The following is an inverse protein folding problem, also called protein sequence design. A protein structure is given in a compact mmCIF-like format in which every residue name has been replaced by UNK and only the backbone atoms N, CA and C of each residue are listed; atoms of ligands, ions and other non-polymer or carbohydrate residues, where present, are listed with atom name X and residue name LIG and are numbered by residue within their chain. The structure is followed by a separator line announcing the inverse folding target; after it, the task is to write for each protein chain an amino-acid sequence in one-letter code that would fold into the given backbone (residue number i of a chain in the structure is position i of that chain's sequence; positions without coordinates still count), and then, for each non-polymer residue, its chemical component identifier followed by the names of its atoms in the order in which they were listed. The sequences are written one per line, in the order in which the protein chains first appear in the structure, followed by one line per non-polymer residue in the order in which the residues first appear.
data_IF_052783715672
#
_entry.id   IF_052783715672
#
_cell.length_a   1.000
_cell.length_b   1.000
_cell.length_c   1.000
_cell.angle_alpha   90.00
_cell.angle_beta   90.00
_cell.angle_gamma   90.00
#
_symmetry.space_group_name_H-M   'P 1'
#
loop_
_entity.id
_entity.type
_entity.pdbx_description
1 polymer ?
#
# COMPACT_ATOMS: atom_id res chain seq x y z
N UNK A 1 8.02 4.30 -26.57
CA UNK A 1 8.61 4.45 -25.65
C UNK A 1 7.55 5.52 -24.81
N UNK A 2 7.48 7.00 -25.29
CA UNK A 2 7.17 8.11 -24.92
C UNK A 2 5.16 8.24 -24.88
N UNK A 3 4.88 7.74 -25.85
CA UNK A 3 3.13 7.25 -25.78
C UNK A 3 3.10 6.01 -24.27
N UNK A 4 3.77 5.30 -24.13
CA UNK A 4 3.75 4.41 -23.56
C UNK A 4 3.70 4.65 -21.82
N UNK A 5 4.85 5.91 -21.71
CA UNK A 5 4.97 6.89 -20.56
C UNK A 5 3.64 7.59 -20.00
N UNK A 6 3.18 8.23 -21.04
CA UNK A 6 2.43 9.40 -20.93
C UNK A 6 0.62 8.61 -20.49
N UNK A 7 0.65 7.21 -21.42
CA UNK A 7 -0.56 6.48 -21.18
C UNK A 7 -0.77 5.72 -20.08
N UNK A 8 0.93 5.22 -19.08
CA UNK A 8 0.60 4.64 -18.20
C UNK A 8 0.63 6.01 -16.63
N UNK A 9 1.11 6.88 -17.53
CA UNK A 9 1.36 8.73 -16.47
C UNK A 9 -0.98 8.41 -16.22
N UNK A 10 -1.40 8.36 -17.44
CA UNK A 10 -2.78 8.65 -17.53
C UNK A 10 -3.63 7.59 -16.72
N UNK A 11 -3.40 6.20 -17.01
CA UNK A 11 -3.55 5.34 -16.46
C UNK A 11 -3.51 5.61 -14.72
N UNK A 12 -2.46 5.77 -14.32
CA UNK A 12 -2.37 5.86 -12.65
C UNK A 12 -3.15 7.10 -12.14
N UNK A 13 -3.30 8.58 -12.89
CA UNK A 13 -4.44 9.51 -12.62
C UNK A 13 -5.45 8.68 -12.56
N UNK A 14 -6.31 7.83 -13.97
CA UNK A 14 -7.49 7.17 -13.88
C UNK A 14 -7.81 6.37 -12.41
N UNK A 15 -6.80 5.65 -12.29
CA UNK A 15 -6.69 4.83 -10.92
C UNK A 15 -7.09 5.79 -9.32
N UNK A 16 -6.37 6.55 -9.34
CA UNK A 16 -6.13 7.77 -8.25
C UNK A 16 -7.76 8.05 -8.05
N UNK A 17 -7.89 8.95 -9.53
CA UNK A 17 -9.46 9.10 -9.57
C UNK A 17 -11.26 8.35 -9.23
N UNK A 18 -10.45 7.34 -9.86
CA UNK A 18 -11.23 5.77 -9.51
C UNK A 18 -11.94 5.48 -8.39
N UNK A 19 -10.69 5.48 -7.82
CA UNK A 19 -10.90 5.10 -6.29
C UNK A 19 -11.42 6.41 -5.52
N UNK A 20 -11.15 7.55 -5.99
CA UNK A 20 -11.86 8.64 -5.08
C UNK A 20 -13.12 8.67 -4.97
N UNK A 21 -13.60 8.34 -6.35
CA UNK A 21 -15.19 8.55 -6.91
C UNK A 21 -15.63 6.86 -6.47
N UNK A 22 -15.41 6.08 -6.39
CA UNK A 22 -15.40 4.57 -5.62
C UNK A 22 -15.85 5.29 -4.31
N UNK A 23 -15.00 5.64 -3.20
CA UNK A 23 -15.05 5.75 -2.21
C UNK A 23 -16.15 7.03 -1.97
N UNK A 24 -16.47 8.34 -2.42
CA UNK A 24 -17.23 9.14 -2.28
C UNK A 24 -18.66 8.16 -2.25
N UNK A 25 -19.14 7.91 -3.41
CA UNK A 25 -19.90 7.11 -3.88
C UNK A 25 -20.72 5.87 -2.55
N UNK A 26 -19.15 5.10 -2.35
CA UNK A 26 -19.97 4.04 -1.59
C UNK A 26 -20.08 4.55 0.12
N UNK A 27 -19.31 5.75 0.29
CA UNK A 27 -19.74 6.49 1.55
C UNK A 27 -21.15 7.01 1.52
N UNK A 28 -21.49 7.73 0.58
CA UNK A 28 -22.49 8.22 0.70
C UNK A 28 -23.60 7.16 0.80
N UNK A 29 -23.85 5.93 0.43
CA UNK A 29 -24.75 5.01 -0.40
C UNK A 29 -25.01 4.04 1.51
N UNK A 30 -23.63 3.77 2.01
CA UNK A 30 -23.14 3.64 3.05
C UNK A 30 -24.03 4.38 4.39
N UNK A 31 -24.41 5.50 4.25
CA UNK A 31 -24.72 6.29 5.30
C UNK A 31 -26.05 6.61 5.05
N UNK A 32 -26.51 6.26 3.50
CA UNK A 32 -28.30 6.14 3.64
C UNK A 32 -28.61 4.91 4.06
N UNK A 33 -27.87 4.44 4.23
CA UNK A 33 -28.32 2.76 4.98
C UNK A 33 -27.69 2.56 6.48
N UNK A 34 -27.43 4.00 6.75
CA UNK A 34 -27.64 4.10 8.60
C UNK A 34 -26.16 3.03 9.08
N UNK A 35 -25.11 2.97 8.02
CA UNK A 35 -23.86 2.65 8.60
C UNK A 35 -23.04 3.55 9.52
N UNK A 36 -22.34 3.16 10.59
CA UNK A 36 -21.52 4.43 11.78
C UNK A 36 -20.29 4.67 10.57
N UNK A 37 -19.81 5.58 11.06
CA UNK A 37 -19.08 6.40 10.39
C UNK A 37 -17.70 5.78 10.96
N UNK A 38 -17.86 5.31 11.64
CA UNK A 38 -16.64 4.23 12.04
C UNK A 38 -16.55 2.74 11.01
N UNK A 39 -17.86 1.95 10.76
CA UNK A 39 -17.35 1.02 9.86
C UNK A 39 -17.20 1.48 8.51
N UNK A 40 -17.46 2.81 8.09
CA UNK A 40 -17.16 2.90 6.90
C UNK A 40 -15.38 4.28 6.75
N UNK A 41 -15.00 4.58 7.65
CA UNK A 41 -13.79 4.40 7.96
C UNK A 41 -12.95 3.38 7.49
N UNK A 42 -13.25 2.58 8.76
CA UNK A 42 -12.32 1.44 9.21
C UNK A 42 -12.64 0.15 7.27
N UNK A 43 -13.75 0.41 6.53
CA UNK A 43 -13.66 -0.24 5.31
C UNK A 43 -13.56 0.16 4.08
N UNK A 44 -14.74 1.01 4.01
CA UNK A 44 -14.77 1.51 2.48
C UNK A 44 -13.54 2.62 2.65
N UNK A 45 -13.41 3.62 3.19
CA UNK A 45 -12.21 4.58 3.20
C UNK A 45 -10.86 3.82 2.65
N UNK A 46 -10.81 2.96 4.19
CA UNK A 46 -9.69 2.34 4.29
C UNK A 46 -8.89 1.20 2.67
N UNK A 47 -10.03 0.74 2.09
CA UNK A 47 -10.20 -0.19 1.06
C UNK A 47 -9.71 0.90 0.16
N UNK A 48 -10.54 2.23 0.17
CA UNK A 48 -10.49 3.31 -0.97
C UNK A 48 -8.76 4.02 -1.67
N UNK A 49 -8.25 3.99 -0.27
CA UNK A 49 -6.43 4.04 -0.86
C UNK A 49 -5.89 3.06 -1.20
N UNK A 50 -6.36 1.97 -0.71
CA UNK A 50 -5.61 0.99 -1.42
C UNK A 50 -6.16 0.28 -2.75
N UNK A 51 -7.32 0.84 -3.31
CA UNK A 51 -7.75 0.03 -4.01
C UNK A 51 -7.06 0.52 -5.33
N UNK A 52 -5.90 1.23 -6.03
CA UNK A 52 -5.29 1.39 -6.85
C UNK A 52 -4.31 0.00 -6.99
N UNK A 53 -3.63 0.00 -5.61
CA UNK A 53 -2.66 -1.29 -5.83
C UNK A 53 -3.21 -2.76 -5.69
N UNK A 54 -4.34 -2.91 -5.04
CA UNK A 54 -5.49 -3.82 -5.39
C UNK A 54 -5.60 -4.26 -7.08
N UNK A 55 -6.01 -3.55 -7.93
CA UNK A 55 -6.20 -3.20 -9.24
C UNK A 55 -5.56 -3.69 -9.89
N UNK A 56 -4.17 -2.65 -9.83
CA UNK A 56 -2.92 -3.37 -10.54
C UNK A 56 -2.12 -4.19 -10.35
N UNK A 57 -2.59 -4.91 -9.07
CA UNK A 57 -1.89 -6.47 -8.65
C UNK A 57 -3.14 -7.34 -9.69
N UNK A 58 -4.47 -7.58 -9.29
CA UNK A 58 -5.00 -8.24 -9.90
C UNK A 58 -4.84 -8.36 -11.44
N UNK A 59 -5.20 -7.21 -11.48
CA UNK A 59 -4.51 -7.61 -13.04
C UNK A 59 -3.15 -8.14 -13.38
N UNK A 60 -2.02 -7.23 -13.02
CA UNK A 60 -1.21 -8.01 -12.97
C UNK A 60 -1.06 -9.72 -12.78
N UNK A 61 -1.84 -10.08 -11.93
CA UNK A 61 -1.24 -11.57 -11.58
C UNK A 61 -2.69 -12.65 -12.66
N UNK A 62 -3.34 -11.86 -12.96
CA UNK A 62 -4.70 -12.51 -14.42
C UNK A 62 -3.82 -12.52 -15.23
N UNK A 63 -3.29 -11.09 -15.59
CA UNK A 63 -2.03 -11.22 -17.03
C UNK A 63 -1.05 -12.06 -16.57
N UNK A 64 -0.28 -12.72 -15.74
CA UNK A 64 0.80 -13.98 -15.50
C UNK A 64 2.38 -12.95 -15.10
N UNK A 65 2.26 -11.68 -14.53
CA UNK A 65 3.16 -10.92 -14.79
C UNK A 65 3.52 -10.87 -12.97
N UNK A 66 3.91 -11.89 -12.74
CA UNK A 66 4.12 -11.71 -11.06
C UNK A 66 5.54 -10.92 -10.28
N UNK A 67 6.17 -10.56 -11.44
CA UNK A 67 7.55 -9.93 -10.83
C UNK A 67 6.61 -8.26 -10.74
N UNK A 68 5.34 -7.97 -11.80
CA UNK A 68 5.28 -6.88 -11.33
C UNK A 68 4.01 -6.81 -10.19
N UNK A 69 3.68 -7.89 -9.97
CA UNK A 69 2.87 -8.03 -8.38
C UNK A 69 3.93 -7.46 -7.21
N UNK A 70 4.50 -8.45 -7.09
CA UNK A 70 5.72 -8.78 -5.83
C UNK A 70 6.39 -6.92 -6.11
N UNK A 71 6.82 -6.91 -7.05
CA UNK A 71 7.52 -5.31 -7.37
C UNK A 71 6.75 -4.21 -6.79
N UNK A 72 5.31 -4.54 -7.16
CA UNK A 72 4.18 -3.33 -6.63
C UNK A 72 3.88 -3.53 -5.61
N UNK A 73 4.05 -4.88 -4.75
CA UNK A 73 3.84 -4.50 -3.25
C UNK A 73 5.05 -4.36 -2.38
N UNK A 74 5.45 -5.06 -2.48
CA UNK A 74 7.34 -4.95 -1.94
C UNK A 74 7.65 -3.34 -1.93
N UNK A 75 7.81 -2.66 -3.56
CA UNK A 75 7.91 -1.87 -3.55
C UNK A 75 7.00 -0.01 -2.81
N UNK A 76 5.66 -0.60 -3.02
CA UNK A 76 4.58 0.16 -2.33
C UNK A 76 5.08 0.41 -1.08
N UNK A 77 5.65 -0.74 -0.02
CA UNK A 77 5.43 -0.90 1.42
C UNK A 77 6.84 0.05 1.84
N UNK A 78 7.98 -0.05 0.61
CA UNK A 78 9.13 0.21 0.96
C UNK A 78 8.78 1.98 0.83
N UNK A 79 8.02 2.22 -0.41
CA UNK A 79 7.71 3.40 -0.75
C UNK A 79 7.34 4.59 0.74
N UNK A 80 5.80 3.54 0.90
CA UNK A 80 5.26 4.64 2.15
C UNK A 80 6.20 4.14 3.14
N UNK A 81 7.08 2.95 3.80
CA UNK A 81 7.90 3.20 4.86
C UNK A 81 8.94 4.76 4.49
N UNK A 82 9.87 4.06 3.69
CA UNK A 82 10.84 5.67 3.42
C UNK A 82 10.53 6.74 2.79
N UNK A 83 9.65 6.72 1.92
CA UNK A 83 9.31 7.93 1.20
C UNK A 83 8.30 8.99 1.75
N UNK A 84 7.33 8.36 2.19
CA UNK A 84 5.99 8.89 2.59
C UNK A 84 6.29 9.38 4.80
N UNK A 85 6.71 8.60 4.77
CA UNK A 85 6.90 8.45 6.11
C UNK A 85 8.10 9.53 6.67
N UNK A 86 9.30 9.43 5.57
CA UNK A 86 10.06 10.46 5.39
C UNK A 86 10.07 12.14 4.95
N UNK A 87 9.29 12.40 4.14
CA UNK A 87 8.79 13.60 3.60
C UNK A 87 7.96 14.07 4.76
N UNK A 88 6.50 12.95 5.23
CA UNK A 88 5.78 13.71 6.48
C UNK A 88 6.39 14.00 8.02
N UNK A 89 7.59 13.04 7.91
CA UNK A 89 8.40 13.36 8.96
C UNK A 89 9.64 14.51 9.09
N UNK A 90 10.12 14.90 7.71
CA UNK A 90 10.64 16.44 7.60
C UNK A 90 9.83 17.46 7.76
N UNK A 91 8.53 17.54 7.21
CA UNK A 91 7.17 18.66 7.28
C UNK A 91 7.60 18.81 8.95
N UNK A 92 6.86 17.94 9.51
CA UNK A 92 6.33 17.88 10.87
C UNK A 92 7.15 16.74 11.63
N UNK A 93 7.54 16.81 12.97
CA UNK A 93 7.95 15.71 13.77
C UNK A 93 6.60 14.40 13.95
N UNK A 94 6.58 13.49 13.63
CA UNK A 94 5.63 12.71 13.81
C UNK A 94 5.53 11.50 15.54
N UNK A 95 4.77 12.71 16.03
CA UNK A 95 4.34 11.86 17.63
C UNK A 95 3.34 11.19 17.56
N UNK A 96 3.57 10.18 17.89
CA UNK A 96 2.51 8.93 18.16
C UNK A 96 2.17 8.16 19.47
N UNK A 97 1.30 7.56 19.29
CA UNK A 97 0.26 6.65 20.48
C UNK A 97 1.18 5.78 20.99
N UNK A 98 0.88 5.25 21.90
CA UNK A 98 2.02 4.16 22.52
C UNK A 98 1.17 2.76 22.06
N UNK A 99 0.52 2.66 21.17
CA UNK A 99 -0.61 1.54 20.76
C UNK A 99 -0.26 1.15 19.13
N UNK A 100 0.28 2.47 18.06
CA UNK A 100 0.54 2.47 16.85
C UNK A 100 2.72 1.97 17.31
N UNK A 101 2.97 2.73 18.22
CA UNK A 101 4.43 1.80 18.20
C UNK A 101 4.67 0.89 18.84
N UNK A 102 3.99 -0.19 19.58
CA UNK A 102 4.01 -1.36 20.15
C UNK A 102 2.90 -1.96 19.46
N UNK A 103 1.97 -1.81 18.64
CA UNK A 103 1.12 -2.82 18.32
C UNK A 103 1.54 -2.68 16.67
N UNK A 104 0.88 -1.66 16.12
CA UNK A 104 0.84 -1.79 15.12
C UNK A 104 2.67 -1.83 14.37
N UNK A 105 2.77 -0.85 14.37
CA UNK A 105 4.89 -1.00 13.80
C UNK A 105 5.26 -3.10 13.84
N UNK A 106 5.37 -3.24 15.27
CA UNK A 106 5.93 -5.01 15.11
C UNK A 106 4.98 -5.86 14.99
N UNK A 107 3.13 -4.98 13.82
CA UNK A 107 2.45 -6.04 12.90
C UNK A 107 2.72 -6.21 11.67
N UNK A 108 3.19 -4.95 11.08
CA UNK A 108 4.05 -4.59 9.96
C UNK A 108 5.23 -5.27 10.10
N UNK A 109 6.02 -5.31 11.20
CA UNK A 109 7.73 -5.61 10.61
C UNK A 109 7.24 -7.44 11.30
N UNK A 110 6.31 -8.08 11.96
CA UNK A 110 5.59 -9.19 11.36
C UNK A 110 4.97 -9.49 10.16
N UNK A 111 4.16 -9.15 9.61
CA UNK A 111 3.86 -9.13 8.50
C UNK A 111 5.21 -9.57 7.11
N UNK A 112 6.07 -8.49 7.25
CA UNK A 112 7.18 -8.59 6.45
C UNK A 112 7.87 -9.81 6.71
N UNK A 113 7.71 -10.44 7.84
CA UNK A 113 8.52 -11.61 8.12
C UNK A 113 7.73 -12.91 7.37
N UNK A 114 6.65 -12.66 7.94
CA UNK A 114 5.43 -14.09 7.81
C UNK A 114 6.14 -13.99 5.49
N UNK A 115 5.74 -12.76 5.58
CA UNK A 115 5.97 -12.84 3.74
C UNK A 115 6.98 -13.88 3.25
N UNK A 116 8.36 -13.00 4.12
CA UNK A 116 9.28 -13.60 4.15
C UNK A 116 9.73 -14.91 4.14
N UNK A 117 9.14 -15.29 4.87
CA UNK A 117 8.98 -16.81 4.83
C UNK A 117 8.10 -17.50 4.33
N UNK A 118 7.09 -17.34 3.94
CA UNK A 118 5.64 -17.99 2.81
C UNK A 118 6.37 -18.17 1.44
N UNK A 119 7.12 -16.50 1.01
CA UNK A 119 7.66 -16.74 -0.53
C UNK A 119 8.99 -17.66 -0.85
N UNK A 120 9.55 -17.75 0.13
CA UNK A 120 10.66 -18.53 -0.03
C UNK A 120 10.63 -20.52 0.30
N UNK A 121 9.54 -20.21 0.66
CA UNK A 121 9.05 -22.13 0.54
C UNK A 121 9.89 -22.49 2.19
N UNK A 122 10.83 -21.92 2.83
CA UNK A 122 11.92 -22.40 3.77
C UNK A 122 11.15 -23.62 4.23
N UNK A 123 9.62 -23.59 4.85
CA UNK A 123 9.01 -24.78 5.44
C UNK A 123 8.70 -25.99 4.29
N UNK A 124 8.54 -25.93 3.41
CA UNK A 124 7.71 -26.74 2.26
C UNK A 124 8.94 -27.51 1.19
N UNK A 125 9.89 -26.72 1.34
CA UNK A 125 11.02 -27.28 0.27
C UNK A 125 10.80 -27.21 -1.79
N UNK A 126 9.42 -26.50 -1.74
CA UNK A 126 8.70 -26.22 -2.99
C UNK A 126 9.29 -24.96 -3.91
N UNK A 127 9.36 -25.04 -5.09
CA UNK A 127 9.89 -23.74 -5.61
C UNK A 127 9.40 -22.17 -5.06
N UNK A 128 10.09 -21.23 -5.17
CA UNK A 128 9.80 -19.88 -4.22
C UNK A 128 8.82 -19.22 -5.16
N UNK A 129 7.39 -18.92 -4.29
CA UNK A 129 6.14 -18.31 -4.70
C UNK A 129 5.46 -18.16 -3.65
N UNK A 130 4.03 -18.12 -4.26
CA UNK A 130 3.05 -17.69 -3.07
C UNK A 130 1.77 -18.54 -4.29
N UNK A 131 1.51 -20.19 -3.21
CA UNK A 131 0.35 -20.94 -3.86
C UNK A 131 -0.89 -20.60 -3.71
N UNK A 132 -1.87 -20.54 -4.06
CA UNK A 132 -3.07 -20.35 -3.92
C UNK A 132 -3.51 -20.92 -2.12
N UNK A 133 -2.78 -21.62 -1.60
CA UNK A 133 -3.04 -22.27 0.13
C UNK A 133 -2.05 -20.72 0.62
N UNK A 134 -1.08 -20.71 0.37
CA UNK A 134 -0.62 -19.62 1.08
C UNK A 134 -1.30 -18.23 0.89
N UNK A 135 -1.91 -17.97 -0.34
CA UNK A 135 -3.05 -16.79 0.13
C UNK A 135 -3.91 -16.98 0.75
N UNK A 136 -4.57 -18.09 0.76
CA UNK A 136 -6.07 -18.04 1.74
C UNK A 136 -5.07 -18.14 3.06
N UNK A 137 -4.19 -17.98 3.60
CA UNK A 137 -3.12 -18.10 5.09
C UNK A 137 -2.74 -16.46 4.47
N UNK A 138 -2.41 -15.89 4.13
CA UNK A 138 -2.31 -14.27 4.16
C UNK A 138 -3.75 -13.85 4.40
N UNK A 139 -4.88 -14.72 3.49
CA UNK A 139 -6.18 -13.78 3.95
C UNK A 139 -6.69 -14.09 5.06
N UNK A 140 -6.22 -15.10 5.90
CA UNK A 140 -6.68 -15.23 7.13
C UNK A 140 -5.83 -14.38 8.15
N UNK A 141 -4.80 -14.24 7.85
CA UNK A 141 -4.01 -13.26 8.15
C UNK A 141 -4.67 -11.84 8.74
N UNK A 142 -5.18 -11.61 7.60
CA UNK A 142 -5.95 -10.21 7.17
C UNK A 142 -6.86 -10.30 8.22
N UNK A 143 -8.03 -11.42 8.09
CA UNK A 143 -9.10 -11.32 8.92
C UNK A 143 -8.82 -10.87 9.96
N UNK A 144 -7.68 -11.82 10.87
CA UNK A 144 -7.31 -11.99 12.44
C UNK A 144 -6.85 -10.11 12.45
N UNK A 145 -5.84 -9.36 11.74
CA UNK A 145 -5.83 -8.31 12.01
C UNK A 145 -7.22 -7.17 12.07
N UNK A 146 -8.22 -7.46 10.61
CA UNK A 146 -9.28 -6.44 11.08
C UNK A 146 -9.78 -6.92 12.04
N UNK A 147 -10.03 -8.24 13.05
CA UNK A 147 -10.96 -8.62 13.85
C UNK A 147 -10.28 -7.88 15.21
N UNK A 148 -8.43 -7.56 15.08
CA UNK A 148 -7.62 -6.97 16.28
C UNK A 148 -8.28 -5.21 15.83
N UNK A 149 -8.48 -4.69 14.88
CA UNK A 149 -8.34 -3.25 14.98
C UNK A 149 -10.17 -2.97 15.01
N UNK A 150 -10.87 -3.91 15.19
CA UNK A 150 -11.83 -3.76 15.01
C UNK A 150 -12.36 -3.97 17.25
N UNK A 151 -11.91 -4.68 17.47
CA UNK A 151 -11.85 -4.90 19.15
C UNK A 151 -11.02 -3.21 19.98
N UNK A 152 -10.09 -2.97 19.18
CA UNK A 152 -9.63 -1.36 19.43
C UNK A 152 -10.44 -0.59 19.44
N UNK A 153 -11.28 -0.48 18.26
CA UNK A 153 -12.03 0.56 18.30
C UNK A 153 -13.06 0.89 19.05
N UNK A 154 -13.99 -0.09 19.59
CA UNK A 154 -14.85 -0.18 20.85
C UNK A 154 -14.52 0.33 21.85
N UNK A 155 -13.47 0.85 21.75
CA UNK A 155 -12.74 1.56 23.19
C UNK A 155 -12.40 3.51 23.20
N UNK A 156 -12.75 4.19 21.65
CA UNK A 156 -13.18 5.37 21.39
C UNK A 156 -13.93 5.31 21.00
N UNK A 157 -14.56 6.88 21.08
CA UNK A 157 -15.38 8.01 20.31
C UNK A 157 -15.06 7.83 19.20
N UNK A 158 -15.47 7.91 17.62
CA UNK A 158 -15.23 8.00 16.66
C UNK A 158 -15.38 9.42 16.64
N UNK A 159 -14.40 10.59 16.28
CA UNK A 159 -14.28 12.05 16.66
C UNK A 159 -14.18 12.22 14.99
N UNK A 160 -14.67 11.87 14.19
CA UNK A 160 -14.27 11.58 12.44
C UNK A 160 -15.82 11.90 12.26
N UNK A 161 -16.76 12.91 12.41
CA UNK A 161 -18.10 13.27 11.43
C UNK A 161 -17.29 13.48 9.99
N UNK A 162 -17.91 12.38 9.51
CA UNK A 162 -17.64 12.56 7.48
C UNK A 162 -18.40 13.34 7.39
N UNK A 163 -17.35 14.74 6.91
CA UNK A 163 -18.83 15.90 6.25
C UNK A 163 -19.84 15.39 4.75
N UNK A 164 -20.78 15.00 5.24
CA UNK A 164 -21.36 14.12 4.02
C UNK A 164 -21.93 15.02 2.68
N UNK A 165 -20.98 14.91 1.66
CA UNK A 165 -21.91 15.67 0.40
C UNK A 165 -23.15 14.75 -0.15
N UNK A 166 -24.15 15.75 0.09
CA UNK A 166 -25.70 14.90 -0.21
C UNK A 166 -25.60 14.89 -1.58
N UNK A 167 -25.34 13.61 -2.36
CA UNK A 167 -25.65 13.22 -3.66
C UNK A 167 -27.33 12.43 -4.03
N UNK A 168 -27.41 12.58 -5.35
CA UNK A 168 -28.82 11.69 -5.69
C UNK A 168 -28.46 10.02 -5.74
N UNK A 169 -29.44 9.08 -5.95
CA UNK A 169 -29.06 8.03 -6.19
C UNK A 169 -28.22 7.67 -7.19
N UNK A 170 -29.11 8.49 -8.39
CA UNK A 170 -28.32 8.45 -9.85
C UNK A 170 -26.73 8.91 -9.51
N UNK A 171 -26.09 10.14 -8.75
CA UNK A 171 -24.97 10.60 -8.60
C UNK A 171 -24.35 9.12 -8.32
N UNK A 172 -24.54 8.50 -7.08
CA UNK A 172 -24.08 7.33 -6.32
C UNK A 172 -23.59 6.42 -7.33
N UNK A 173 -24.73 5.80 -7.65
CA UNK A 173 -24.82 4.91 -9.03
C UNK A 173 -23.37 5.15 -9.96
N UNK A 174 -23.05 6.23 -10.69
CA UNK A 174 -22.63 6.97 -11.36
C UNK A 174 -21.13 6.99 -10.77
N UNK A 175 -20.77 7.44 -9.94
CA UNK A 175 -19.79 7.15 -9.26
C UNK A 175 -18.83 5.97 -8.73
N UNK A 176 -19.91 4.74 -8.03
CA UNK A 176 -19.28 3.55 -8.14
C UNK A 176 -19.42 2.86 -9.20
N UNK A 177 -20.16 2.95 -10.27
CA UNK A 177 -19.87 2.11 -11.33
C UNK A 177 -18.78 2.95 -12.33
N UNK A 178 -19.03 4.16 -12.53
CA UNK A 178 -17.78 4.75 -12.92
C UNK A 178 -16.49 4.91 -12.63
N UNK A 179 -16.48 4.53 -10.67
CA UNK A 179 -15.10 4.54 -10.21
C UNK A 179 -14.58 3.36 -10.56
N UNK A 180 -15.37 1.71 -10.63
CA UNK A 180 -14.87 0.74 -11.06
C UNK A 180 -14.35 0.34 -11.92
N UNK A 181 -15.26 1.29 -13.14
CA UNK A 181 -14.24 1.01 -14.80
C UNK A 181 -12.95 1.87 -14.60
N UNK A 182 -13.16 3.00 -13.99
CA UNK A 182 -12.00 4.22 -14.19
C UNK A 182 -10.92 3.11 -13.71
N UNK A 183 -11.00 2.05 -12.69
CA UNK A 183 -9.80 1.15 -11.80
C UNK A 183 -9.66 0.30 -12.61
N UNK A 184 -10.77 0.01 -13.16
CA UNK A 184 -10.14 -1.27 -13.79
C UNK A 184 -9.30 -1.18 -15.27
N UNK A 185 -10.03 -0.54 -16.23
CA UNK A 185 -8.94 0.65 -16.90
C UNK A 185 -7.93 1.00 -16.57
N UNK A 186 -7.68 1.52 -15.50
CA UNK A 186 -6.80 2.01 -15.34
C UNK A 186 -5.65 1.21 -15.31
N UNK A 187 -6.18 -0.10 -14.23
CA UNK A 187 -4.72 -0.70 -13.87
C UNK A 187 -4.37 -1.46 -15.20
N UNK A 188 -5.48 -1.69 -15.89
CA UNK A 188 -4.85 -2.50 -17.39
C UNK A 188 -4.01 -1.51 -18.35
N UNK A 189 -4.61 -0.07 -18.18
CA UNK A 189 -3.27 0.54 -18.64
C UNK A 189 -1.61 0.47 -18.37
N UNK A 190 -1.93 0.82 -16.51
CA UNK A 190 -1.01 0.56 -16.19
C UNK A 190 0.18 -0.43 -16.43
N UNK A 191 -0.57 -1.75 -15.92
CA UNK A 191 0.02 -3.20 -15.99
C UNK A 191 0.75 -2.98 -17.71
N UNK A 192 -0.21 -2.97 -18.87
CA UNK A 192 0.28 -3.35 -20.20
C UNK A 192 1.58 -2.43 -20.86
N UNK A 193 1.20 -1.16 -20.19
CA UNK A 193 2.48 -0.23 -20.60
C UNK A 193 3.46 -0.65 -19.75
N UNK A 194 3.87 -0.43 -18.52
CA UNK A 194 5.19 -1.00 -17.87
C UNK A 194 5.59 -1.95 -17.90
N UNK A 195 5.04 -3.09 -18.67
CA UNK A 195 5.56 -3.98 -19.01
C UNK A 195 6.37 -4.23 -20.64
N UNK A 196 5.34 -3.42 -21.42
CA UNK A 196 5.63 -2.33 -22.78
C UNK A 196 7.32 -1.48 -22.94
N UNK A 197 7.34 -1.01 -21.45
CA UNK A 197 7.95 -0.13 -21.44
C UNK A 197 9.52 -0.84 -20.85
N UNK A 198 9.39 -1.98 -20.13
CA UNK A 198 10.55 -2.55 -19.32
C UNK A 198 11.38 -2.79 -20.69
N UNK A 199 10.35 -3.78 -21.55
CA UNK A 199 10.90 -4.84 -22.71
C UNK A 199 12.08 -3.91 -23.92
N UNK A 200 10.99 -2.50 -23.96
CA UNK A 200 11.31 -1.76 -24.70
C UNK A 200 12.90 -0.80 -23.85
N UNK A 201 13.32 -1.27 -22.85
CA UNK A 201 14.10 -0.45 -22.47
C UNK A 201 15.41 -1.51 -22.20
N UNK A 202 14.68 -3.07 -21.98
CA UNK A 202 15.55 -3.91 -21.54
C UNK A 202 15.88 -4.39 -20.11
N UNK A 203 15.31 -3.41 -19.50
CA UNK A 203 14.63 -3.32 -18.01
C UNK A 203 13.87 -4.59 -17.41
N UNK A 204 14.24 -5.05 -16.19
CA UNK A 204 13.38 -6.01 -15.93
C UNK A 204 12.32 -5.26 -15.12
N UNK A 205 10.93 -6.41 -15.33
CA UNK A 205 9.63 -6.34 -14.85
C UNK A 205 9.58 -5.56 -13.36
N UNK A 206 10.64 -6.75 -12.76
CA UNK A 206 10.79 -6.22 -10.84
C UNK A 206 10.96 -4.33 -11.09
N UNK A 207 12.01 -4.10 -11.83
CA UNK A 207 12.34 -2.81 -11.32
C UNK A 207 11.53 -1.51 -11.95
N UNK A 208 10.65 -2.00 -12.93
CA UNK A 208 9.48 -0.60 -12.84
C UNK A 208 8.29 -1.19 -11.98
N UNK A 209 8.00 -2.09 -11.16
CA UNK A 209 7.26 -2.44 -10.33
C UNK A 209 7.48 -1.55 -8.97
N UNK A 210 8.92 -2.05 -8.53
CA UNK A 210 9.43 -1.39 -7.17
C UNK A 210 9.66 -0.07 -7.21
N UNK A 211 9.48 0.41 -8.33
CA UNK A 211 9.79 1.64 -8.67
C UNK A 211 8.57 2.66 -8.91
N UNK A 212 8.09 2.88 -10.49
CA UNK A 212 7.11 3.61 -11.32
C UNK A 212 5.55 2.76 -10.86
N UNK A 213 5.47 1.87 -10.60
CA UNK A 213 4.14 1.42 -10.27
C UNK A 213 3.78 1.52 -8.71
N UNK A 214 4.37 1.48 -7.86
CA UNK A 214 4.81 1.20 -6.17
C UNK A 214 4.60 2.64 -5.77
N UNK A 215 5.47 3.97 -6.79
CA UNK A 215 5.54 5.22 -6.35
C UNK A 215 4.23 6.01 -6.65
N UNK A 216 3.33 5.60 -7.91
CA UNK A 216 2.33 5.82 -8.46
C UNK A 216 1.08 5.04 -7.97
N UNK A 217 0.76 3.81 -7.77
CA UNK A 217 -0.09 3.43 -6.82
C UNK A 217 -0.24 4.03 -5.46
N UNK A 218 0.82 4.41 -4.91
CA UNK A 218 1.27 4.64 -3.35
C UNK A 218 0.90 6.46 -3.19
N UNK A 219 0.42 7.35 -4.35
CA UNK A 219 0.57 8.96 -4.21
C UNK A 219 -0.45 8.33 -3.57
N UNK A 220 -2.28 8.30 -3.45
CA UNK A 220 -2.91 8.44 -2.39
C UNK A 220 -2.72 8.39 -0.76
N UNK A 221 -1.93 7.89 -0.59
CA UNK A 221 -1.38 7.51 0.73
C UNK A 221 -0.45 8.52 1.42
N UNK A 222 0.47 9.13 -0.05
CA UNK A 222 1.55 10.28 0.39
C UNK A 222 0.70 11.68 0.58
N UNK A 223 -0.34 11.69 -0.51
CA UNK A 223 -1.31 13.16 -0.14
C UNK A 223 -2.07 12.76 1.58
N UNK A 224 -2.37 11.60 1.36
CA UNK A 224 -3.22 11.22 2.90
C UNK A 224 -2.27 11.56 4.40
N UNK A 225 -1.01 11.19 4.44
CA UNK A 225 -0.40 11.55 5.64
C UNK A 225 0.48 12.43 5.23
N UNK A 226 0.63 13.36 4.13
CA UNK A 226 1.17 14.64 4.32
C UNK A 226 -0.01 15.56 4.82
N UNK A 227 -1.06 15.20 4.27
CA UNK A 227 -2.05 16.06 4.85
C UNK A 227 -2.13 16.17 6.16
N UNK A 228 -2.28 14.65 6.40
CA UNK A 228 -2.70 14.38 8.08
C UNK A 228 -0.97 15.06 8.79
N UNK A 229 -0.05 14.95 8.29
CA UNK A 229 1.44 15.50 9.34
C UNK A 229 0.78 16.89 9.44
N UNK A 230 0.88 17.88 8.01
CA UNK A 230 0.29 19.04 8.08
C UNK A 230 -0.60 19.62 9.23
N UNK A 231 -1.01 18.84 9.50
CA UNK A 231 -2.75 19.29 9.92
C UNK A 231 -2.45 18.71 11.67
N UNK A 232 -0.86 18.15 12.05
CA UNK A 232 -0.63 17.44 13.08
C UNK A 232 -1.80 16.40 13.78
N UNK A 233 -1.84 15.64 13.02
CA UNK A 233 -2.65 14.74 13.44
C UNK A 233 -2.33 13.02 12.76
N UNK A 234 -0.85 13.06 13.59
CA UNK A 234 0.31 12.32 13.19
C UNK A 234 0.04 11.19 13.65
N UNK A 235 -0.98 10.28 14.79
CA UNK A 235 -1.40 8.96 14.36
C UNK A 235 -1.71 8.39 13.03
N UNK A 236 -3.02 9.41 12.18
CA UNK A 236 -3.63 9.23 11.25
C UNK A 236 -2.41 8.90 10.23
N UNK A 237 -1.07 9.82 9.95
CA UNK A 237 -0.01 9.38 8.93
C UNK A 237 0.73 8.05 9.35
N UNK A 238 0.81 7.73 10.46
CA UNK A 238 1.45 6.78 10.54
C UNK A 238 0.59 5.36 10.46
N UNK A 239 -0.42 5.81 10.83
CA UNK A 239 -1.65 4.26 10.83
C UNK A 239 -2.01 4.20 9.66
N UNK A 240 -2.04 4.70 8.47
CA UNK A 240 -2.61 4.68 7.16
C UNK A 240 -1.17 4.21 6.78
N UNK A 241 0.09 4.58 6.69
CA UNK A 241 1.35 4.42 5.75
C UNK A 241 1.09 2.55 6.67
N UNK A 242 1.63 1.92 8.00
CA UNK A 242 1.25 0.66 8.68
C UNK A 242 0.46 0.29 7.92
N UNK A 243 -0.86 0.35 8.24
CA UNK A 243 -2.21 0.06 7.79
C UNK A 243 -2.03 -0.44 6.00
N UNK A 244 -1.70 0.44 5.22
CA UNK A 244 -1.57 -0.13 3.65
C UNK A 244 -0.57 -0.93 3.49
N UNK A 245 0.78 -0.97 4.19
CA UNK A 245 1.69 -2.27 3.97
C UNK A 245 1.36 -3.34 4.82
N UNK A 246 0.41 -3.30 5.63
CA UNK A 246 -0.11 -5.10 6.13
C UNK A 246 -1.92 -4.99 5.17
N UNK A 247 -1.98 -4.06 4.74
CA UNK A 247 -3.26 -4.69 3.52
C UNK A 247 -2.33 -5.24 2.50
N UNK A 248 -1.16 -4.43 1.79
CA UNK A 248 -0.53 -5.05 0.47
C UNK A 248 0.05 -6.48 0.92
N UNK A 249 0.59 -6.53 2.15
CA UNK A 249 1.07 -8.17 2.11
C UNK A 249 0.13 -9.36 2.36
N UNK A 250 -1.17 -8.56 3.44
CA UNK A 250 -1.78 -9.91 3.61
C UNK A 250 -3.65 -9.57 2.77
N UNK A 251 -3.94 -8.93 2.62
CA UNK A 251 -5.26 -8.37 1.61
C UNK A 251 -4.61 -8.49 0.03
N UNK A 252 -3.54 -7.79 -0.74
CA UNK A 252 -3.06 -7.45 -1.77
C UNK A 252 -2.83 -9.00 -2.80
N UNK A 253 -1.37 -9.40 -1.52
CA UNK A 253 -0.93 -10.56 -2.65
C UNK A 253 -1.73 -11.61 -2.07
N UNK A 254 -2.27 -11.65 -0.96
CA UNK A 254 -3.67 -13.27 -0.47
C UNK A 254 -4.22 -13.06 -1.86
N UNK A 255 -4.94 -12.21 -2.23
CA UNK A 255 -6.16 -11.95 -3.22
C UNK A 255 -5.33 -12.33 -4.95
N UNK A 256 -3.91 -11.63 -4.73
CA UNK A 256 -3.38 -11.77 -6.17
C UNK A 256 -3.03 -13.22 -6.40
N UNK A 257 -2.79 -14.21 -5.89
CA UNK A 257 -1.89 -15.41 -5.20
C UNK A 257 -3.21 -16.37 -5.32
N UNK A 258 -4.68 -16.07 -5.07
CA UNK A 258 -5.58 -16.97 -4.83
C UNK A 258 -5.81 -16.55 -6.65
N UNK A 259 -6.00 -15.56 -7.72
CA UNK A 259 -6.03 -15.17 -8.83
C UNK A 259 -5.23 -16.38 -9.75
N UNK A 260 -3.97 -16.02 -10.09
CA UNK A 260 -3.01 -16.81 -10.24
C UNK A 260 -2.08 -17.17 -9.15
N UNK A 261 -1.50 -18.13 -8.86
CA UNK A 261 -0.25 -18.26 -8.42
C UNK A 261 1.06 -17.92 -8.69
N UNK A 262 1.65 -17.31 -7.60
CA UNK A 262 2.47 -16.14 -8.19
C UNK A 262 4.34 -16.84 -7.73
N UNK A 263 4.80 -17.21 -9.49
CA UNK A 263 6.28 -17.38 -8.99
C UNK A 263 7.48 -16.42 -8.09
N UNK A 264 8.13 -16.48 -7.07
CA UNK A 264 8.88 -15.39 -7.15
C UNK A 264 10.28 -15.42 -7.36
N UNK A 265 11.00 -14.13 -7.16
CA UNK A 265 12.15 -14.24 -7.65
C UNK A 265 13.22 -14.12 -6.40
N UNK A 266 13.87 -14.96 -5.98
CA UNK A 266 14.97 -14.68 -4.77
C UNK A 266 15.57 -13.20 -4.81
N UNK A 267 15.90 -12.37 -5.89
CA UNK A 267 16.02 -11.19 -6.03
C UNK A 267 15.57 -10.26 -5.11
N UNK A 268 14.09 -10.32 -5.02
CA UNK A 268 13.03 -9.69 -3.95
C UNK A 268 13.63 -9.95 -2.89
N UNK A 269 14.20 -10.69 -1.99
CA UNK A 269 14.52 -10.68 -0.74
C UNK A 269 15.45 -9.80 -0.06
N UNK A 270 16.70 -9.05 -1.33
CA UNK A 270 16.83 -7.64 -0.53
C UNK A 270 16.15 -6.51 -0.38
N UNK A 271 14.79 -6.57 -1.22
CA UNK A 271 14.21 -5.69 -1.18
C UNK A 271 12.99 -5.67 0.51
N UNK A 272 12.56 -7.15 0.74
CA UNK A 272 12.50 -7.33 1.47
C UNK A 272 13.11 -7.35 2.63
N UNK A 273 14.30 -7.41 2.79
CA UNK A 273 15.22 -7.05 3.80
C UNK A 273 15.63 -5.74 4.01
N UNK A 274 15.37 -4.66 2.99
CA UNK A 274 15.36 -3.03 3.32
C UNK A 274 14.22 -2.50 4.06
N UNK A 275 12.91 -3.37 3.24
CA UNK A 275 11.74 -2.92 4.25
C UNK A 275 11.52 -3.12 5.40
N UNK A 276 11.99 -4.78 5.92
CA UNK A 276 12.39 -5.04 7.55
C UNK A 276 13.61 -4.01 8.03
N UNK A 277 14.37 -3.97 7.89
CA UNK A 277 16.00 -2.94 8.17
C UNK A 277 14.95 -1.75 8.28
N UNK A 278 14.16 -0.82 7.50
CA UNK A 278 13.65 -0.25 7.74
C UNK A 278 12.33 0.25 9.06
N UNK A 279 11.71 -0.94 8.73
CA UNK A 279 10.41 -0.72 9.90
C UNK A 279 11.39 -1.21 11.44
N UNK A 280 12.43 -1.80 11.60
CA UNK A 280 12.92 -1.79 12.57
C UNK A 280 13.76 -0.61 13.06
N UNK A 281 14.37 0.33 11.80
CA UNK A 281 14.87 1.68 12.26
C UNK A 281 13.54 2.21 12.74
N UNK A 282 12.47 2.58 12.12
CA UNK A 282 11.47 3.18 12.50
C UNK A 282 11.18 2.88 13.64
N UNK A 283 11.32 1.72 14.03
CA UNK A 283 10.86 1.06 15.64
C UNK A 283 11.82 1.73 16.47
N UNK A 284 13.13 1.52 16.43
CA UNK A 284 13.63 1.65 17.11
C UNK A 284 13.97 3.74 17.14
N UNK A 285 13.43 4.37 16.26
CA UNK A 285 13.29 5.97 16.19
C UNK A 285 12.51 6.33 17.19
N UNK A 286 11.37 5.55 17.23
CA UNK A 286 10.02 5.65 18.15
C UNK A 286 10.77 6.18 19.82
N UNK A 287 11.89 5.77 20.15
CA UNK A 287 12.56 5.60 21.54
C UNK A 287 13.86 6.68 21.35
N UNK A 288 14.28 7.12 20.52
CA UNK A 288 15.24 8.13 20.58
C UNK A 288 14.56 9.44 20.55
N UNK A 289 15.31 10.50 20.81
CA UNK A 289 14.79 12.08 20.91
C UNK A 289 13.62 12.38 22.10
N UNK A 290 12.92 12.65 21.67
CA UNK A 290 11.51 12.77 22.24
C UNK A 290 10.55 11.05 22.13
N UNK A 291 10.32 11.27 23.13
CA UNK A 291 9.83 9.93 23.16
C UNK A 291 8.19 9.47 22.06
N UNK A 292 8.51 8.58 21.61
CA UNK A 292 7.17 7.95 20.75
C UNK A 292 7.45 9.06 19.43
N UNK A 293 8.40 9.55 19.01
CA UNK A 293 8.27 10.51 17.74
C UNK A 293 8.77 10.21 16.50
N UNK A 294 8.64 10.27 15.73
CA UNK A 294 10.04 10.47 14.52
C UNK A 294 10.20 11.75 14.27
N UNK A 295 11.67 12.07 14.72
CA UNK A 295 12.17 12.97 14.51
C UNK A 295 12.63 13.30 12.87
N UNK A 296 12.62 14.81 12.59
CA UNK A 296 12.89 15.03 11.36
C UNK A 296 14.63 14.79 10.94
N UNK A 297 15.53 14.50 11.32
CA UNK A 297 16.62 14.22 10.61
C UNK A 297 16.58 12.30 11.14
N UNK A 298 15.80 11.94 11.50
CA UNK A 298 15.76 10.61 11.56
C UNK A 298 14.63 10.00 10.47
N UNK A 299 13.55 10.56 10.04
CA UNK A 299 12.45 10.95 8.69
C UNK A 299 13.52 11.87 6.98
N UNK A 300 15.05 12.15 7.63
CA UNK A 300 15.37 12.50 6.18
C UNK A 300 16.70 11.18 5.90
N UNK A 301 17.02 10.51 7.18
CA UNK A 301 17.66 9.08 7.08
C UNK A 301 16.74 8.05 6.06
N UNK A 302 15.66 8.13 6.59
CA UNK A 302 14.69 7.28 6.12
C UNK A 302 14.88 7.70 4.56
N UNK A 303 14.48 8.64 3.99
CA UNK A 303 14.11 9.59 2.76
C UNK A 303 15.96 8.92 2.22
N UNK A 304 16.74 9.64 2.55
CA UNK A 304 18.00 9.29 1.86
C UNK A 304 18.60 7.60 1.66
N UNK A 305 18.16 6.74 2.45
CA UNK A 305 18.35 5.46 2.40
C UNK A 305 18.18 4.91 1.27
N UNK A 306 16.43 5.30 1.42
CA UNK A 306 15.57 5.00 -0.38
C UNK A 306 16.07 5.53 -1.38
N UNK A 307 16.13 6.72 -1.23
CA UNK A 307 17.17 7.52 -2.09
C UNK A 307 17.84 6.52 -3.29
N UNK A 308 19.23 6.35 -2.34
CA UNK A 308 20.47 5.88 -2.26
C UNK A 308 20.02 4.33 -2.61
N UNK A 309 18.83 3.54 -1.94
CA UNK A 309 19.10 2.27 -2.41
C UNK A 309 18.18 2.01 -4.16
N UNK A 310 17.79 2.74 -3.96
CA UNK A 310 16.64 2.79 -5.61
C UNK A 310 17.68 3.28 -6.74
N UNK A 311 18.59 4.18 -6.05
CA UNK A 311 19.47 4.59 -7.39
C UNK A 311 20.74 3.37 -7.65
N UNK A 312 21.00 2.94 -6.59
CA UNK A 312 21.67 1.46 -6.75
C UNK A 312 20.85 0.59 -7.46
N UNK A 313 19.72 0.15 -7.14
CA UNK A 313 19.03 -0.97 -7.90
C UNK A 313 19.25 -0.28 -8.98
N UNK A 314 18.71 0.91 -9.68
CA UNK A 314 18.50 1.08 -10.83
C UNK A 314 19.48 1.43 -11.72
N UNK A 315 21.09 1.30 -11.20
CA UNK A 315 22.59 1.24 -11.53
C UNK A 315 22.89 0.30 -11.99
N UNK A 316 21.79 -0.79 -11.27
CA UNK A 316 22.42 -2.13 -11.85
C UNK A 316 21.56 -3.10 -12.78
N UNK A 317 21.00 -1.74 -13.48
CA UNK A 317 20.35 -2.81 -14.82
C UNK A 317 20.23 -1.79 -15.96
N UNK A 318 21.01 -0.52 -16.00
CA UNK A 318 21.32 0.62 -17.00
C UNK A 318 23.05 0.09 -16.85
#
# INVERSE_FOLDING_TARGET
MIIQSIILIAGLLLLVKGADWLVDGASVLAKKHKVSDLAIGLTIVAFGTSAPELVVNAVASSGGYPDIVFGNIIGSNNFNLFVILGIAGIITPLSVQSSSVWKEIPFSFIAAIILLFMVNNFFLGTESGLSMIEGIGLLICFGAFLYYVFTQLKSEPASTEIELKVYSNLKIGILILGGLAALVIGGKLVVDNAVSIAQSLGVSEKIIGLTIIAAGTSLPELATSVVASMKKNNDIAIGNIIGSNIFNIFLILGVSSIINPLSYQISFNTDIYILLGGTLALFIAMFTGKRKSLDRWEAAILLLAYIGYTTYLVSMEI
#
